data_IF_225447295808
#
_entry.id   IF_225447295808
#
_cell.length_a   1.000
_cell.length_b   1.000
_cell.length_c   1.000
_cell.angle_alpha   90.00
_cell.angle_beta   90.00
_cell.angle_gamma   90.00
#
_symmetry.space_group_name_H-M   'P 1'
#
loop_
_entity.id
_entity.type
_entity.pdbx_description
1 polymer ?
#
# COMPACT_ATOMS: atom_id res chain seq x y z
N UNK A 1 40.59 -6.44 -36.79
CA UNK A 1 40.39 -5.41 -35.40
C UNK A 1 38.64 -5.74 -35.05
N UNK A 2 38.25 -6.82 -34.33
CA UNK A 2 36.68 -7.10 -34.72
C UNK A 2 35.93 -7.30 -32.71
N UNK A 3 36.72 -6.60 -31.50
CA UNK A 3 36.07 -6.34 -30.30
C UNK A 3 35.04 -5.35 -29.91
N UNK A 4 35.05 -4.54 -30.77
CA UNK A 4 33.86 -3.73 -29.97
C UNK A 4 32.34 -3.92 -31.03
N UNK A 5 32.08 -4.98 -31.89
CA UNK A 5 30.83 -5.19 -32.07
C UNK A 5 29.76 -6.39 -31.54
N UNK A 6 30.35 -7.44 -30.49
CA UNK A 6 30.30 -7.73 -29.13
C UNK A 6 29.64 -7.40 -28.34
N UNK A 7 30.14 -6.32 -27.51
CA UNK A 7 29.70 -5.36 -26.62
C UNK A 7 28.50 -4.92 -26.96
N UNK A 8 27.81 -4.51 -27.81
CA UNK A 8 26.44 -4.27 -28.32
C UNK A 8 25.36 -5.15 -28.04
N UNK A 9 26.02 -6.24 -28.48
CA UNK A 9 24.84 -7.26 -28.15
C UNK A 9 24.21 -7.57 -27.29
N UNK A 10 25.51 -8.25 -26.13
CA UNK A 10 25.12 -8.36 -24.59
C UNK A 10 24.57 -7.47 -24.12
N UNK A 11 24.50 -5.87 -23.84
CA UNK A 11 23.95 -5.08 -23.22
C UNK A 11 22.51 -4.80 -23.55
N UNK A 12 21.85 -5.27 -24.35
CA UNK A 12 20.68 -5.39 -25.01
C UNK A 12 19.83 -6.60 -24.79
N UNK A 13 20.68 -8.12 -24.27
CA UNK A 13 19.68 -9.04 -23.90
C UNK A 13 19.96 -8.79 -22.44
N UNK A 14 20.61 -8.10 -21.47
CA UNK A 14 21.08 -8.13 -20.46
C UNK A 14 18.96 -7.16 -20.12
N UNK A 15 19.00 -5.87 -20.40
CA UNK A 15 17.80 -5.09 -20.60
C UNK A 15 16.98 -5.38 -21.05
N UNK A 16 16.68 -6.33 -22.32
CA UNK A 16 15.19 -7.04 -22.33
C UNK A 16 15.20 -7.96 -21.29
N UNK A 17 16.18 -9.15 -20.93
CA UNK A 17 16.15 -9.95 -19.20
C UNK A 17 15.62 -8.82 -18.37
N UNK A 18 16.01 -8.04 -18.10
CA UNK A 18 16.01 -6.85 -16.98
C UNK A 18 13.90 -6.27 -17.09
N UNK A 19 13.59 -6.53 -18.02
CA UNK A 19 12.39 -5.64 -18.35
C UNK A 19 11.96 -6.74 -18.34
N UNK A 20 12.37 -7.85 -18.85
CA UNK A 20 11.09 -9.11 -18.54
C UNK A 20 11.07 -9.61 -17.44
N UNK A 21 12.31 -9.54 -16.52
CA UNK A 21 12.32 -9.94 -15.14
C UNK A 21 11.08 -8.92 -14.23
N UNK A 22 11.26 -7.36 -14.51
CA UNK A 22 10.29 -6.45 -14.43
C UNK A 22 8.93 -6.68 -14.88
N UNK A 23 8.86 -7.15 -15.81
CA UNK A 23 7.45 -7.62 -16.29
C UNK A 23 6.32 -8.86 -15.47
N UNK A 24 7.60 -9.54 -15.26
CA UNK A 24 7.23 -11.10 -14.48
C UNK A 24 6.61 -11.09 -13.16
N UNK A 25 7.64 -9.77 -12.13
CA UNK A 25 7.06 -9.35 -11.12
C UNK A 25 5.63 -8.98 -11.28
N UNK A 26 5.25 -8.48 -12.46
CA UNK A 26 4.07 -7.29 -12.85
C UNK A 26 3.08 -8.76 -13.35
N UNK A 27 3.24 -10.39 -12.81
CA UNK A 27 2.19 -11.13 -13.44
C UNK A 27 0.77 -10.52 -12.61
N UNK A 28 0.17 -9.83 -13.44
CA UNK A 28 -1.42 -9.52 -13.72
C UNK A 28 -1.77 -9.09 -12.58
N UNK A 29 -0.96 -8.18 -11.71
CA UNK A 29 -1.53 -7.32 -9.98
C UNK A 29 -2.42 -7.23 -9.64
N UNK A 30 -3.21 -8.04 -8.85
CA UNK A 30 -4.67 -7.74 -8.47
C UNK A 30 -5.19 -6.55 -8.31
N UNK A 31 -4.11 -5.86 -7.86
CA UNK A 31 -4.20 -4.10 -7.44
C UNK A 31 -4.64 -3.75 -8.67
N UNK A 32 -4.27 -3.37 -9.96
CA UNK A 32 -4.95 -3.80 -11.32
C UNK A 32 -6.07 -3.86 -11.85
N UNK A 33 -6.52 -5.13 -11.37
CA UNK A 33 -7.65 -5.55 -11.70
C UNK A 33 -8.68 -5.37 -11.21
N UNK A 34 -8.85 -3.98 -10.03
CA UNK A 34 -9.70 -3.18 -9.58
C UNK A 34 -10.26 -2.23 -10.28
N UNK A 35 -11.63 -2.29 -10.00
CA UNK A 35 -12.42 -1.57 -11.09
C UNK A 35 -12.26 0.26 -10.64
N UNK A 36 -11.78 0.67 -11.83
CA UNK A 36 -11.58 2.10 -11.93
C UNK A 36 -13.00 2.41 -12.21
N UNK A 37 -13.53 3.42 -11.55
CA UNK A 37 -14.68 4.20 -11.74
C UNK A 37 -15.22 4.99 -13.32
N UNK A 38 -15.85 4.41 -14.42
CA UNK A 38 -16.09 4.95 -15.58
C UNK A 38 -15.34 6.56 -15.71
N UNK A 39 -15.21 7.02 -15.25
CA UNK A 39 -15.70 8.88 -15.02
C UNK A 39 -13.80 9.62 -14.89
N UNK A 40 -13.86 10.61 -15.56
CA UNK A 40 -12.19 11.05 -15.38
C UNK A 40 -12.11 11.78 -14.26
N UNK A 41 -13.35 12.13 -13.09
CA UNK A 41 -12.90 12.24 -12.03
C UNK A 41 -12.72 11.31 -11.41
N UNK A 42 -13.39 9.77 -11.22
CA UNK A 42 -12.99 8.93 -11.03
C UNK A 42 -11.29 8.01 -11.68
N UNK A 43 -10.83 8.80 -11.90
CA UNK A 43 -9.34 8.31 -12.29
C UNK A 43 -8.51 9.40 -11.60
N UNK A 44 -8.91 10.74 -11.55
CA UNK A 44 -8.32 12.00 -10.52
C UNK A 44 -8.12 11.61 -9.02
N UNK A 45 -9.36 10.70 -8.67
CA UNK A 45 -9.89 10.25 -7.21
C UNK A 45 -8.79 9.24 -7.00
N UNK A 46 -8.70 8.30 -8.06
CA UNK A 46 -7.13 6.63 -8.03
C UNK A 46 -5.97 7.88 -7.77
N UNK A 47 -5.56 8.56 -8.74
CA UNK A 47 -4.15 9.12 -8.49
C UNK A 47 -4.02 10.13 -7.12
N UNK A 48 -4.92 10.46 -6.65
CA UNK A 48 -5.11 11.48 -5.33
C UNK A 48 -4.72 10.95 -4.07
N UNK A 49 -5.81 9.86 -4.03
CA UNK A 49 -5.74 8.85 -3.02
C UNK A 49 -4.46 7.83 -3.20
N UNK A 50 -4.34 7.34 -3.97
CA UNK A 50 -2.69 6.57 -3.92
C UNK A 50 -2.14 7.05 -3.50
N UNK A 51 -1.33 8.62 -4.16
CA UNK A 51 -0.12 9.71 -3.80
C UNK A 51 -0.47 9.86 -2.44
N UNK A 52 -1.59 10.15 -1.85
CA UNK A 52 -1.90 10.52 -0.24
C UNK A 52 -1.54 9.03 0.28
N UNK A 53 -1.60 7.98 0.18
CA UNK A 53 -2.05 6.69 0.95
C UNK A 53 -0.32 6.32 0.68
N UNK A 54 0.23 6.33 -0.22
CA UNK A 54 1.58 6.13 -0.35
C UNK A 54 2.24 7.24 0.67
N UNK A 55 2.16 8.19 0.43
CA UNK A 55 2.97 9.56 1.70
C UNK A 55 2.61 8.89 2.93
N UNK A 56 1.54 8.60 3.26
CA UNK A 56 1.17 8.07 4.66
C UNK A 56 1.93 6.80 4.88
N UNK A 57 2.33 5.85 4.15
CA UNK A 57 3.37 4.91 4.17
C UNK A 57 4.72 4.66 3.73
N UNK A 58 5.25 5.83 4.12
CA UNK A 58 6.59 6.60 3.77
C UNK A 58 6.70 6.29 2.59
N UNK A 59 6.10 6.00 0.97
CA UNK A 59 6.65 5.43 -0.31
C UNK A 59 6.49 3.55 -0.54
N UNK A 60 6.15 3.28 0.94
CA UNK A 60 5.82 1.58 0.67
C UNK A 60 4.44 1.34 -0.28
N UNK A 61 5.39 1.10 -1.93
CA UNK A 61 4.41 0.29 -2.59
C UNK A 61 3.21 -1.19 -1.91
N UNK A 62 4.29 -1.94 -1.44
CA UNK A 62 4.24 -3.26 -1.57
C UNK A 62 2.85 -3.12 -0.16
N UNK A 63 3.33 -2.53 0.66
CA UNK A 63 2.21 -1.95 1.93
C UNK A 63 0.95 -1.55 1.37
N UNK A 64 1.03 -0.60 0.69
CA UNK A 64 -0.19 -0.50 0.04
C UNK A 64 -1.11 -1.22 -0.54
N UNK A 65 -0.54 -1.74 -2.08
CA UNK A 65 -1.01 -3.31 -2.54
C UNK A 65 -1.95 -4.26 -1.47
N UNK A 66 -0.87 -4.61 -0.83
CA UNK A 66 -1.57 -5.49 0.41
C UNK A 66 -2.82 -5.00 1.52
N UNK A 67 -2.51 -3.69 1.77
CA UNK A 67 -3.62 -3.24 2.17
C UNK A 67 -4.71 -3.31 1.39
N UNK A 68 -4.57 -2.65 0.07
CA UNK A 68 -5.91 -2.27 -1.23
C UNK A 68 -6.26 -3.95 -1.02
N UNK A 69 -5.49 -4.84 -1.82
CA UNK A 69 -6.39 -6.29 -1.69
C UNK A 69 -6.84 -6.90 -0.48
N UNK A 70 -6.47 -6.43 0.08
CA UNK A 70 -7.15 -7.16 1.63
C UNK A 70 -8.27 -6.39 2.33
N UNK A 71 -8.50 -4.86 1.96
CA UNK A 71 -9.61 -4.28 1.69
C UNK A 71 -11.10 -4.95 0.55
N UNK A 72 -10.44 -5.12 -0.85
CA UNK A 72 -11.06 -5.05 -1.51
C UNK A 72 -11.26 -6.78 -1.44
N UNK A 73 -10.68 -7.39 -0.70
CA UNK A 73 -11.82 -8.57 -0.40
C UNK A 73 -12.87 -8.91 1.03
N UNK A 74 -13.05 -7.89 1.24
CA UNK A 74 -13.66 -7.77 2.90
C UNK A 74 -15.03 -6.64 1.93
N UNK A 75 -14.59 -5.97 0.98
CA UNK A 75 -15.50 -4.88 0.27
C UNK A 75 -15.51 -4.71 -1.32
N UNK A 76 -15.94 -6.34 -2.04
CA UNK A 76 -15.80 -6.58 -3.31
C UNK A 76 -17.00 -5.51 -4.06
N UNK A 77 -17.12 -4.45 -3.89
CA UNK A 77 -18.23 -3.76 -4.71
C UNK A 77 -17.54 -2.00 -4.64
N UNK A 78 -16.38 -1.80 -3.70
CA UNK A 78 -15.68 -1.02 -3.92
C UNK A 78 -15.21 -0.47 -4.99
N UNK A 79 -15.34 1.01 -5.30
CA UNK A 79 -14.11 1.66 -5.95
C UNK A 79 -12.18 1.84 -6.00
N UNK A 80 -11.81 1.74 -6.91
CA UNK A 80 -10.19 1.69 -6.34
C UNK A 80 -9.98 2.99 -5.40
N UNK A 81 -10.31 3.89 -5.80
CA UNK A 81 -9.94 5.23 -4.82
C UNK A 81 -11.13 5.12 -3.43
N UNK A 82 -12.03 4.63 -3.42
CA UNK A 82 -12.78 4.18 -2.06
C UNK A 82 -11.54 3.40 -1.30
N UNK A 83 -11.31 2.46 -1.50
CA UNK A 83 -10.27 1.12 -1.10
C UNK A 83 -9.10 2.08 -0.70
N UNK A 84 -8.56 2.75 -1.43
CA UNK A 84 -7.32 3.53 -1.28
C UNK A 84 -7.77 4.89 -0.46
N UNK A 85 -8.70 5.71 -0.11
CA UNK A 85 -9.21 6.27 0.86
C UNK A 85 -9.34 5.48 2.45
N UNK A 86 -9.88 4.27 2.43
CA UNK A 86 -9.96 3.44 3.64
C UNK A 86 -8.54 2.90 4.07
N UNK A 87 -7.68 3.11 3.24
CA UNK A 87 -6.14 2.15 3.51
C UNK A 87 -5.55 4.25 4.17
N UNK A 88 -6.20 5.39 3.44
CA UNK A 88 -5.42 6.56 3.92
C UNK A 88 -5.79 6.17 5.68
N UNK A 89 -7.07 6.35 5.47
CA UNK A 89 -7.66 6.72 6.71
C UNK A 89 -7.35 5.79 7.88
N UNK A 90 -7.41 4.59 8.12
CA UNK A 90 -6.53 3.27 9.09
C UNK A 90 -4.83 4.01 9.39
N UNK A 91 -4.54 3.94 8.19
CA UNK A 91 -3.17 4.35 8.59
C UNK A 91 -3.06 5.60 9.19
N UNK A 92 -3.57 6.82 8.86
CA UNK A 92 -3.64 7.67 9.38
C UNK A 92 -4.44 7.70 11.06
N UNK A 93 -5.77 7.16 11.48
CA UNK A 93 -5.68 6.89 12.55
C UNK A 93 -5.00 6.07 13.53
N UNK A 94 -4.15 4.94 13.20
CA UNK A 94 -2.78 4.36 13.82
C UNK A 94 -1.96 4.96 14.22
N UNK A 95 -1.74 6.17 13.75
CA UNK A 95 -0.62 7.33 13.36
C UNK A 95 -0.85 8.48 14.19
N UNK A 96 -2.11 9.01 14.89
CA UNK A 96 -2.78 9.44 15.45
C UNK A 96 -3.48 9.15 16.66
N UNK A 97 -3.71 7.49 17.10
CA UNK A 97 -4.04 7.04 17.84
C UNK A 97 -3.35 7.37 19.37
N UNK A 98 -2.80 8.18 20.08
CA UNK A 98 -2.03 7.94 21.53
C UNK A 98 -1.50 6.75 21.81
N UNK A 99 -0.67 6.04 22.12
CA UNK A 99 0.06 4.74 22.50
C UNK A 99 -1.30 4.51 23.85
N UNK A 100 -2.13 3.59 23.59
CA UNK A 100 -3.16 3.30 24.33
C UNK A 100 -2.15 2.80 25.83
N UNK A 101 -2.29 3.88 27.19
CA UNK A 101 -1.81 3.31 27.84
C UNK A 101 -2.03 1.73 28.13
N UNK A 102 -1.79 1.12 28.25
CA UNK A 102 -2.24 -0.58 28.96
C UNK A 102 -2.62 -0.18 30.20
N UNK A 103 -4.13 -0.13 30.51
CA UNK A 103 -5.32 -0.07 31.59
C UNK A 103 -4.08 -0.54 32.56
N UNK A 104 -3.39 0.11 33.12
CA UNK A 104 -2.96 -0.35 34.80
C UNK A 104 -4.21 -0.29 35.24
N UNK A 105 -4.63 -1.27 35.67
CA UNK A 105 -5.58 -1.90 36.28
C UNK A 105 -5.50 -0.96 37.73
N UNK A 106 -6.45 -0.57 38.33
CA UNK A 106 -6.27 0.57 39.82
C UNK A 106 -5.77 -1.01 40.84
N UNK A 107 -4.78 -0.93 41.23
CA UNK A 107 -4.57 -1.35 42.28
C UNK A 107 -5.60 -1.14 42.89
N UNK A 108 -6.72 -1.83 43.61
CA UNK A 108 -7.35 -1.18 44.39
C UNK A 108 -6.58 -1.23 45.85
N UNK A 109 -6.87 0.25 46.36
CA UNK A 109 -6.23 1.23 47.48
C UNK A 109 -7.63 0.29 48.10
N UNK A 110 -6.58 -0.25 49.28
CA UNK A 110 -7.23 -0.83 50.75
C UNK A 110 -7.61 0.05 51.60
N UNK A 111 -9.24 0.74 51.84
CA UNK A 111 -9.48 1.76 52.23
C UNK A 111 -9.06 1.19 53.68
N UNK A 112 -8.12 1.32 54.54
CA UNK A 112 -8.32 1.00 56.22
C UNK A 112 -8.72 1.80 56.78
N UNK A 113 -10.03 1.50 57.06
CA UNK A 113 -11.54 2.29 58.21
C UNK A 113 -10.88 1.66 59.60
N UNK A 114 -10.25 2.75 60.15
CA UNK A 114 -10.47 2.74 61.83
C UNK A 114 -11.98 2.83 62.77
N UNK A 115 -12.16 2.09 63.01
CA UNK A 115 -13.17 2.12 64.11
C UNK A 115 -12.76 1.87 65.44
#
# INVERSE_FOLDING_TARGET
MIPTTLLLGAGLLVTALAVALLRRVNGGDRYDRIPRGPGRRDHAQDVYWETRALAALNGNRAALRRSVVSRQRHNPGLKRWELLRLVYLDVTRRHTAPPRDRRAAPRGGVFRTHF
#
